data_IF_656950815462
#
_entry.id   IF_656950815462
#
_cell.length_a   1.000
_cell.length_b   1.000
_cell.length_c   1.000
_cell.angle_alpha   90.00
_cell.angle_beta   90.00
_cell.angle_gamma   90.00
#
_symmetry.space_group_name_H-M   'P 1'
#
loop_
_entity.id
_entity.type
_entity.pdbx_description
1 polymer ?
#
# COMPACT_ATOMS: atom_id res chain seq x y z
N UNK A 1 18.97 -15.52 1.70
CA UNK A 1 19.52 -13.86 2.35
C UNK A 1 18.76 -13.74 3.42
N UNK A 2 19.44 -13.09 4.62
CA UNK A 2 18.82 -12.75 6.35
C UNK A 2 18.50 -11.60 5.58
N UNK A 3 16.66 -11.96 6.28
CA UNK A 3 16.04 -10.65 6.51
C UNK A 3 16.39 -9.36 6.79
N UNK A 4 16.06 -7.72 6.81
CA UNK A 4 15.98 -7.05 7.41
C UNK A 4 15.37 -6.42 8.36
N UNK A 5 14.17 -7.19 8.59
CA UNK A 5 13.52 -7.27 9.52
C UNK A 5 13.07 -8.10 9.95
N UNK A 6 12.31 -8.73 10.94
CA UNK A 6 11.57 -10.06 11.32
C UNK A 6 10.92 -9.84 12.46
N UNK A 7 9.43 -9.80 12.66
CA UNK A 7 8.79 -9.94 13.77
C UNK A 7 8.35 -10.96 13.68
N UNK A 8 8.04 -12.15 15.46
CA UNK A 8 7.72 -13.10 15.42
C UNK A 8 6.54 -13.36 16.62
N UNK A 9 5.52 -13.21 16.17
CA UNK A 9 4.50 -12.95 17.27
C UNK A 9 4.07 -12.13 17.60
N UNK A 10 4.56 -10.97 17.27
CA UNK A 10 4.66 -9.36 18.17
C UNK A 10 2.99 -9.10 18.22
N UNK A 11 2.57 -8.78 19.52
CA UNK A 11 1.91 -8.55 19.80
C UNK A 11 2.10 -7.04 20.84
N UNK A 12 0.91 -6.37 21.04
CA UNK A 12 0.98 -4.84 21.70
C UNK A 12 -0.51 -4.44 21.89
N UNK A 13 -0.77 -4.12 23.19
CA UNK A 13 -2.12 -3.60 23.91
C UNK A 13 -1.90 -2.67 24.14
N UNK A 14 -3.18 -1.28 24.20
CA UNK A 14 -3.17 -0.44 24.86
C UNK A 14 -4.27 -0.37 25.88
N UNK A 15 -4.34 -0.47 26.97
CA UNK A 15 -5.54 -0.93 28.02
C UNK A 15 -6.30 -2.39 27.19
N UNK A 16 -7.80 -2.12 27.28
CA UNK A 16 -8.31 -3.26 26.59
C UNK A 16 -8.03 -3.39 24.73
N UNK A 17 -7.89 -2.69 24.22
CA UNK A 17 -7.36 -2.55 22.82
C UNK A 17 -6.40 -2.89 22.32
N UNK A 18 -6.52 -4.41 21.53
CA UNK A 18 -5.21 -4.97 21.09
C UNK A 18 -4.94 -4.05 19.93
N UNK A 19 -3.99 -3.61 19.79
CA UNK A 19 -3.57 -2.54 18.64
C UNK A 19 -2.87 -3.64 17.69
N UNK A 20 -1.86 -4.61 17.76
CA UNK A 20 -1.26 -5.65 17.41
C UNK A 20 -1.19 -6.88 18.19
N UNK A 21 -1.45 -7.63 17.00
CA UNK A 21 -1.99 -9.27 17.48
C UNK A 21 -1.43 -10.37 16.99
N UNK A 22 -0.23 -10.60 17.33
CA UNK A 22 1.00 -11.87 17.04
C UNK A 22 1.13 -11.68 15.74
N UNK A 23 1.30 -10.40 15.20
CA UNK A 23 1.99 -10.43 14.09
C UNK A 23 3.20 -10.93 13.47
N UNK A 24 3.45 -11.81 12.72
CA UNK A 24 4.52 -11.94 11.84
C UNK A 24 4.75 -11.58 10.63
N UNK A 25 5.95 -10.98 10.00
CA UNK A 25 6.09 -10.06 9.24
C UNK A 25 7.66 -10.08 9.16
N UNK A 26 8.18 -10.76 7.44
CA UNK A 26 9.39 -10.47 7.01
C UNK A 26 9.43 -9.57 5.85
N UNK A 27 10.85 -8.77 6.15
CA UNK A 27 11.44 -7.74 5.41
C UNK A 27 12.65 -8.08 4.94
N UNK A 28 12.68 -8.37 3.83
CA UNK A 28 13.98 -8.72 2.48
C UNK A 28 15.17 -7.37 2.88
N UNK A 29 16.21 -7.41 2.53
CA UNK A 29 17.37 -6.24 2.24
C UNK A 29 17.15 -6.38 0.96
N UNK A 30 17.18 -4.72 0.79
CA UNK A 30 16.40 -3.90 -0.33
C UNK A 30 14.99 -4.21 -0.69
N UNK A 31 13.75 -4.38 -0.13
CA UNK A 31 12.53 -4.38 -0.40
C UNK A 31 12.13 -3.27 -0.08
N UNK A 32 11.15 -2.48 -0.62
CA UNK A 32 10.38 -1.81 0.21
C UNK A 32 8.80 -2.40 0.54
N UNK A 33 8.70 -2.30 1.68
CA UNK A 33 7.27 -2.88 2.15
C UNK A 33 6.62 -1.84 2.44
N UNK A 34 5.08 -1.41 2.25
CA UNK A 34 4.14 -1.31 2.50
C UNK A 34 3.18 -1.74 3.42
N UNK A 35 2.95 -1.11 4.54
CA UNK A 35 2.13 -1.86 5.80
C UNK A 35 0.67 -0.41 5.28
N UNK A 36 0.03 -1.50 4.26
CA UNK A 36 -1.48 -0.62 4.47
C UNK A 36 -2.77 -1.44 5.06
N UNK A 37 -3.87 -0.52 5.56
CA UNK A 37 -4.97 -0.93 6.49
C UNK A 37 -5.52 0.13 6.78
N UNK A 38 -7.09 -0.12 7.63
CA UNK A 38 -7.83 1.08 7.59
C UNK A 38 -7.03 1.80 8.74
N UNK A 39 -7.43 3.02 9.29
CA UNK A 39 -6.80 4.01 10.62
C UNK A 39 -7.29 2.74 11.97
N UNK A 40 -6.07 2.48 12.73
CA UNK A 40 -6.43 2.20 13.89
C UNK A 40 -6.02 0.28 13.68
N UNK A 41 -5.82 -0.07 12.36
CA UNK A 41 -5.46 -1.68 12.47
C UNK A 41 -3.97 -1.61 12.93
N UNK A 42 -3.39 -0.98 13.88
CA UNK A 42 -2.00 -1.13 13.82
C UNK A 42 -1.33 -0.87 12.73
N UNK A 43 -1.08 -0.32 12.29
CA UNK A 43 0.06 -0.28 11.19
C UNK A 43 1.62 1.37 11.66
N UNK A 44 1.04 2.03 12.81
CA UNK A 44 2.03 2.80 13.34
C UNK A 44 2.66 2.51 14.78
N UNK A 45 1.76 1.62 15.33
CA UNK A 45 2.21 0.47 16.59
C UNK A 45 3.28 -0.17 16.04
N UNK A 46 3.02 -1.01 14.75
CA UNK A 46 3.75 -1.83 14.31
C UNK A 46 5.20 -1.30 13.90
N UNK A 47 5.11 -0.19 13.29
CA UNK A 47 6.24 0.70 12.73
C UNK A 47 7.39 1.33 14.18
N UNK A 48 6.31 1.44 15.36
CA UNK A 48 6.90 2.20 16.31
C UNK A 48 7.85 0.96 17.31
N UNK A 49 6.68 -0.02 17.09
CA UNK A 49 7.80 -1.32 17.62
C UNK A 49 9.04 -1.71 17.13
N UNK A 50 9.50 -1.64 15.78
CA UNK A 50 10.73 -1.62 14.84
C UNK A 50 11.20 -0.80 15.55
N UNK A 51 11.03 0.76 15.32
CA UNK A 51 11.67 1.68 15.77
C UNK A 51 12.28 1.46 16.87
N UNK A 52 11.12 0.94 17.95
CA UNK A 52 12.17 1.02 19.52
C UNK A 52 10.90 2.26 20.46
N UNK A 53 10.32 2.60 19.96
CA UNK A 53 9.58 4.03 20.50
C UNK A 53 8.57 3.20 21.13
N UNK A 54 7.80 1.84 20.98
CA UNK A 54 7.29 0.86 22.06
C UNK A 54 7.71 -0.19 22.16
N UNK A 55 7.56 -1.05 22.96
CA UNK A 55 8.02 -2.60 23.85
C UNK A 55 6.64 -3.41 23.23
N UNK A 56 7.21 -4.66 22.30
CA UNK A 56 6.27 -5.23 22.59
C UNK A 56 6.04 -5.91 23.78
N UNK A 57 4.51 -6.51 24.03
CA UNK A 57 3.97 -7.32 24.84
C UNK A 57 4.31 -8.94 24.65
N UNK A 58 4.42 -9.28 23.72
CA UNK A 58 4.56 -10.49 23.10
C UNK A 58 5.35 -10.65 21.98
N UNK A 59 6.01 -11.97 21.71
CA UNK A 59 6.42 -11.67 20.57
C UNK A 59 8.42 -11.09 20.25
N UNK A 60 9.16 -11.15 18.96
CA UNK A 60 10.28 -10.48 19.15
C UNK A 60 10.14 -10.06 18.12
N UNK A 61 11.09 -8.55 17.69
CA UNK A 61 11.59 -8.23 16.67
C UNK A 61 13.01 -8.35 16.61
N UNK A 62 13.61 -8.41 15.26
CA UNK A 62 15.17 -8.35 14.57
C UNK A 62 15.23 -7.20 13.18
N UNK A 63 16.16 -6.97 13.82
CA UNK A 63 16.68 -5.86 12.95
C UNK A 63 18.27 -6.32 12.13
N UNK A 64 18.63 -6.07 11.16
CA UNK A 64 19.62 -6.55 10.65
C UNK A 64 20.28 -7.83 11.08
N UNK A 65 19.47 -8.92 11.33
CA UNK A 65 19.63 -10.34 12.15
C UNK A 65 19.79 -10.43 13.76
N UNK A 66 19.46 -9.34 14.35
CA UNK A 66 19.83 -9.26 15.65
C UNK A 66 18.65 -8.89 16.14
N UNK A 67 18.21 -9.64 16.99
CA UNK A 67 16.82 -9.08 18.65
C UNK A 67 16.99 -7.70 18.90
N UNK A 68 16.20 -7.42 18.24
CA UNK A 68 16.33 -5.51 19.30
C UNK A 68 15.22 -5.67 20.07
N UNK A 69 13.99 -6.07 20.15
CA UNK A 69 13.16 -6.16 21.14
C UNK A 69 12.26 -7.87 21.25
N UNK A 70 11.61 -7.87 22.44
CA UNK A 70 10.92 -9.26 23.49
C UNK A 70 11.22 -8.94 24.43
N UNK A 71 10.31 -10.27 25.48
CA UNK A 71 10.15 -10.28 26.55
C UNK A 71 10.53 -9.64 27.83
N UNK A 72 12.24 -9.75 27.47
CA UNK A 72 12.99 -9.44 28.46
C UNK A 72 14.05 -8.55 27.84
N UNK A 73 13.89 -8.12 26.30
CA UNK A 73 15.12 -7.11 26.00
C UNK A 73 14.08 -5.88 25.22
N UNK A 74 14.40 -4.81 25.72
CA UNK A 74 14.50 -3.21 24.78
C UNK A 74 15.89 -2.92 24.48
N UNK A 75 16.20 -2.70 23.26
CA UNK A 75 16.65 -2.05 22.68
C UNK A 75 16.08 -0.50 22.44
N UNK A 76 17.35 0.65 23.09
CA UNK A 76 16.67 1.86 22.53
C UNK A 76 16.44 2.33 21.14
N UNK A 77 15.72 2.96 20.52
CA UNK A 77 15.81 3.33 19.07
C UNK A 77 17.11 3.85 18.42
N UNK A 78 17.93 4.79 18.78
CA UNK A 78 19.68 5.01 18.90
C UNK A 78 20.28 4.13 18.51
N UNK A 79 20.12 2.79 19.07
CA UNK A 79 20.56 1.81 18.89
C UNK A 79 20.43 0.25 18.05
N UNK A 80 19.21 1.12 17.48
CA UNK A 80 19.19 0.08 16.58
C UNK A 80 18.92 -0.09 15.06
N UNK A 81 19.32 0.76 14.62
CA UNK A 81 20.13 1.30 13.59
C UNK A 81 19.01 1.03 12.46
N UNK A 82 18.33 1.81 12.72
CA UNK A 82 16.87 2.47 12.09
C UNK A 82 17.04 3.98 11.75
N UNK A 83 16.73 3.94 10.22
CA UNK A 83 16.37 5.27 10.11
C UNK A 83 14.63 5.84 10.47
N UNK A 84 14.47 6.73 10.78
CA UNK A 84 12.99 7.10 10.82
C UNK A 84 12.56 8.87 10.30
N UNK A 85 11.65 8.45 9.12
CA UNK A 85 10.90 9.45 8.42
C UNK A 85 9.52 9.90 9.07
N UNK A 86 9.29 10.68 10.40
CA UNK A 86 8.08 10.93 10.32
C UNK A 86 7.04 11.79 9.44
N UNK A 87 5.63 11.71 9.87
CA UNK A 87 4.49 12.34 9.56
C UNK A 87 4.82 13.84 8.96
N UNK A 88 5.53 14.54 10.30
CA UNK A 88 5.60 15.79 10.07
C UNK A 88 7.12 16.56 9.35
N UNK A 89 7.77 15.53 9.02
CA UNK A 89 9.18 15.51 8.64
C UNK A 89 10.06 15.34 9.81
N UNK A 90 9.59 16.30 10.57
CA UNK A 90 10.51 16.53 12.26
C UNK A 90 11.75 17.06 11.72
N UNK A 91 11.98 17.92 10.52
CA UNK A 91 13.47 19.07 10.30
C UNK A 91 13.66 19.78 11.95
N UNK A 92 14.81 20.00 11.79
CA UNK A 92 14.96 21.14 13.02
C UNK A 92 14.83 22.44 12.48
N UNK A 93 14.31 23.34 12.47
CA UNK A 93 13.98 24.25 11.98
C UNK A 93 15.35 25.36 12.01
N UNK A 94 16.18 25.26 12.82
CA UNK A 94 17.28 25.84 13.46
C UNK A 94 18.49 25.10 12.45
N UNK A 95 18.52 24.45 11.79
CA UNK A 95 19.70 23.70 11.42
C UNK A 95 19.53 23.99 9.59
N UNK A 96 20.41 24.06 8.82
CA UNK A 96 20.83 24.02 7.46
C UNK A 96 20.00 22.44 6.96
N UNK A 97 19.70 22.52 5.90
CA UNK A 97 19.67 21.27 4.87
C UNK A 97 20.83 20.25 4.99
N UNK A 98 22.47 20.80 5.15
CA UNK A 98 23.25 19.73 5.45
C UNK A 98 23.48 19.81 6.90
N UNK A 99 22.83 20.40 7.66
CA UNK A 99 23.08 20.25 9.21
C UNK A 99 22.31 19.14 9.76
N UNK A 100 20.85 19.44 9.18
CA UNK A 100 19.73 18.28 9.23
C UNK A 100 20.54 16.72 8.72
N UNK A 101 20.61 16.85 7.44
CA UNK A 101 21.32 15.55 7.10
C UNK A 101 22.60 14.64 7.72
N UNK A 102 23.78 15.97 8.16
CA UNK A 102 24.79 15.28 8.95
C UNK A 102 24.19 15.17 10.31
N UNK A 103 22.75 15.35 11.36
CA UNK A 103 22.41 15.17 12.86
C UNK A 103 22.72 14.01 12.85
N UNK A 104 22.41 12.99 12.53
CA UNK A 104 23.08 11.42 13.15
C UNK A 104 24.69 11.06 12.71
N UNK A 105 25.23 11.45 11.99
CA UNK A 105 26.49 11.26 11.72
C UNK A 105 27.62 11.06 12.38
N UNK A 106 28.13 10.93 12.62
CA UNK A 106 29.42 10.88 13.71
C UNK A 106 30.41 11.40 13.80
N UNK A 107 30.60 12.36 14.61
CA UNK A 107 31.81 13.52 14.22
C UNK A 107 33.42 12.74 13.41
N UNK A 108 33.99 13.60 12.57
CA UNK A 108 35.10 13.21 12.39
C UNK A 108 35.51 13.35 10.76
N UNK A 109 36.43 12.70 10.11
CA UNK A 109 36.89 12.98 8.80
C UNK A 109 36.07 12.10 7.97
N UNK A 110 35.12 12.61 7.01
CA UNK A 110 34.25 11.56 5.82
C UNK A 110 33.20 12.28 6.54
N UNK A 111 32.92 13.27 7.35
CA UNK A 111 31.24 12.95 7.79
C UNK A 111 30.35 14.05 6.50
N UNK A 112 30.98 15.08 5.70
CA UNK A 112 30.74 15.80 5.23
C UNK A 112 30.58 15.80 3.76
N UNK A 113 31.90 14.98 3.20
CA UNK A 113 31.85 14.00 1.66
C UNK A 113 30.82 12.50 2.25
N UNK A 114 29.75 12.24 2.99
CA UNK A 114 28.96 11.36 3.38
C UNK A 114 27.83 12.00 2.99
N UNK A 115 27.82 13.63 3.52
CA UNK A 115 26.19 14.57 3.60
C UNK A 115 26.38 14.93 1.92
N UNK A 116 27.25 15.26 1.24
CA UNK A 116 27.40 15.52 -0.35
C UNK A 116 26.95 14.38 -1.04
N UNK A 117 27.10 13.08 -0.80
CA UNK A 117 26.84 11.83 -1.60
C UNK A 117 25.55 12.00 -1.04
N UNK A 118 24.77 12.28 0.06
CA UNK A 118 23.45 11.44 0.79
C UNK A 118 22.51 13.20 -0.12
N UNK A 119 23.10 14.27 -0.39
CA UNK A 119 22.55 15.13 -0.77
C UNK A 119 22.43 14.89 -2.11
N UNK A 120 22.96 14.49 -3.02
CA UNK A 120 23.06 14.27 -4.27
C UNK A 120 22.55 12.99 -4.72
N UNK A 121 22.04 12.23 -3.70
CA UNK A 121 21.29 11.01 -3.80
C UNK A 121 19.95 10.96 -3.64
N UNK A 122 19.55 12.51 -2.85
CA UNK A 122 18.22 12.81 -2.51
C UNK A 122 17.77 13.93 -3.61
N UNK A 123 18.79 14.02 -4.40
CA UNK A 123 18.21 15.37 -5.92
C UNK A 123 18.47 16.67 -4.86
N UNK A 124 18.90 16.70 -4.18
CA UNK A 124 19.23 17.97 -3.48
C UNK A 124 20.46 18.89 -3.32
N UNK A 125 21.10 18.86 -4.15
CA UNK A 125 22.55 19.49 -4.76
C UNK A 125 22.09 21.03 -5.01
N UNK A 126 22.86 21.84 -3.78
CA UNK A 126 23.26 23.11 -4.22
C UNK A 126 22.10 23.24 -3.04
N UNK A 127 21.42 22.77 -2.35
CA UNK A 127 20.25 23.63 -1.47
C UNK A 127 20.89 23.21 0.31
N UNK A 128 22.21 22.47 0.29
CA UNK A 128 22.84 22.25 1.70
C UNK A 128 22.79 23.44 2.60
N UNK A 129 22.87 24.88 2.23
CA UNK A 129 22.58 26.15 2.74
C UNK A 129 21.51 26.64 3.17
N UNK A 130 20.26 25.73 2.42
CA UNK A 130 19.20 26.36 3.16
C UNK A 130 18.67 26.04 4.30
N UNK A 131 17.68 26.68 4.93
CA UNK A 131 16.96 26.35 6.16
C UNK A 131 16.06 25.52 5.38
N UNK A 132 15.07 25.15 6.42
CA UNK A 132 13.49 24.05 5.92
C UNK A 132 13.03 24.79 5.68
N UNK A 133 12.37 26.29 6.31
CA UNK A 133 11.55 27.29 5.75
C UNK A 133 11.31 27.50 4.62
N UNK A 134 13.16 27.27 3.90
CA UNK A 134 12.83 27.94 2.53
C UNK A 134 12.84 26.76 1.12
N UNK A 135 12.65 26.00 1.53
CA UNK A 135 11.90 24.58 1.01
C UNK A 135 10.57 24.39 0.77
N UNK A 136 10.36 23.44 -1.17
CA UNK A 136 8.96 23.38 -0.67
C UNK A 136 8.97 21.95 0.43
N UNK A 137 7.28 21.77 0.11
CA UNK A 137 6.86 20.23 0.93
C UNK A 137 7.77 19.26 0.34
N UNK A 138 8.13 18.75 -0.65
CA UNK A 138 8.46 17.78 -1.58
C UNK A 138 9.92 17.63 -1.48
N UNK A 139 10.17 18.99 -1.33
CA UNK A 139 12.56 18.87 -1.09
C UNK A 139 11.90 18.40 0.90
N UNK A 140 11.54 19.16 1.49
CA UNK A 140 11.31 19.13 3.08
C UNK A 140 11.63 17.40 3.28
N UNK A 141 10.54 17.04 2.39
CA UNK A 141 10.63 15.13 2.65
C UNK A 141 11.85 14.40 2.52
N UNK A 142 12.39 15.26 0.95
CA UNK A 142 13.43 14.68 0.92
C UNK A 142 14.78 14.69 1.30
N UNK A 143 15.01 16.03 2.41
CA UNK A 143 15.98 16.19 3.13
C UNK A 143 15.61 15.20 4.77
N UNK A 144 14.37 14.94 5.05
CA UNK A 144 14.20 13.81 5.91
C UNK A 144 14.61 12.57 5.45
N UNK A 145 14.27 12.36 4.63
CA UNK A 145 14.76 10.74 3.74
C UNK A 145 16.79 10.67 3.63
N UNK A 146 17.22 11.60 3.53
CA UNK A 146 18.81 12.11 3.31
C UNK A 146 18.76 12.06 5.06
N UNK A 147 18.09 12.50 5.40
CA UNK A 147 19.20 12.58 7.20
C UNK A 147 18.69 11.04 7.52
N UNK A 148 17.54 10.46 7.00
CA UNK A 148 17.17 9.06 7.89
C UNK A 148 18.01 8.20 7.20
N UNK A 149 18.58 8.50 5.74
CA UNK A 149 19.88 7.25 5.08
C UNK A 149 21.21 7.95 5.42
N UNK A 150 21.19 8.67 5.70
CA UNK A 150 22.79 9.46 6.08
C UNK A 150 24.15 8.19 7.26
N UNK A 151 23.21 8.22 7.89
CA UNK A 151 23.71 6.82 9.16
C UNK A 151 24.08 5.54 8.09
N UNK A 152 23.49 4.90 6.78
CA UNK A 152 23.55 3.72 6.84
C UNK A 152 22.69 2.79 7.10
N UNK A 153 21.41 2.99 7.56
CA UNK A 153 20.51 1.85 8.49
C UNK A 153 20.48 0.76 7.95
N UNK A 154 20.05 -0.32 8.98
CA UNK A 154 19.21 -1.49 8.03
C UNK A 154 18.18 -0.89 7.41
N UNK A 155 16.98 -0.83 8.17
CA UNK A 155 16.25 -0.27 7.56
C UNK A 155 15.52 1.47 7.80
N UNK A 156 14.73 1.67 6.84
CA UNK A 156 14.18 3.10 6.89
C UNK A 156 12.09 3.31 7.12
N UNK A 157 11.87 3.23 8.18
CA UNK A 157 11.05 3.54 8.49
C UNK A 157 9.82 5.04 7.92
N UNK A 158 9.35 4.82 7.43
CA UNK A 158 8.13 6.19 6.87
C UNK A 158 6.62 6.04 7.35
N UNK A 159 6.26 7.16 8.22
CA UNK A 159 5.44 7.10 8.45
C UNK A 159 3.97 8.12 8.22
N UNK A 160 3.53 7.95 7.68
CA UNK A 160 2.56 8.39 6.80
C UNK A 160 3.01 9.59 5.46
N UNK A 161 4.08 9.45 4.96
CA UNK A 161 5.32 10.52 4.27
C UNK A 161 4.55 11.25 3.32
N UNK A 162 3.63 10.75 2.99
CA UNK A 162 2.84 11.58 1.80
C UNK A 162 1.60 12.24 2.24
N UNK A 163 1.35 12.16 3.56
CA UNK A 163 -0.20 12.84 4.25
C UNK A 163 0.04 14.47 3.64
N UNK A 164 0.55 15.03 3.68
CA UNK A 164 1.02 16.46 3.78
C UNK A 164 0.88 17.36 2.66
N UNK A 165 0.84 16.24 1.59
CA UNK A 165 1.33 16.73 0.05
C UNK A 165 0.09 16.65 -0.54
N UNK A 166 -0.24 17.78 -1.53
CA UNK A 166 -1.42 17.93 -2.59
C UNK A 166 -1.17 16.67 -3.11
N UNK A 167 -2.65 16.57 -4.11
CA UNK A 167 -2.81 15.15 -4.92
C UNK A 167 -1.47 15.22 -6.24
N UNK A 168 -1.29 16.00 -6.47
CA UNK A 168 -0.29 16.75 -8.24
C UNK A 168 0.97 16.36 -7.65
N UNK A 169 1.65 17.21 -6.17
CA UNK A 169 3.32 17.13 -6.09
C UNK A 169 3.20 15.87 -5.38
N UNK A 170 1.83 14.82 -4.73
CA UNK A 170 1.96 13.50 -3.87
C UNK A 170 2.79 12.45 -5.10
N UNK A 171 2.43 12.40 -6.27
CA UNK A 171 2.28 11.58 -7.78
C UNK A 171 3.95 12.05 -7.82
N UNK A 172 4.26 13.03 -7.90
CA UNK A 172 5.71 13.25 -8.26
C UNK A 172 6.72 12.52 -7.64
N UNK A 173 6.32 13.21 -6.06
CA UNK A 173 6.96 12.38 -4.51
C UNK A 173 7.41 11.28 -4.44
N UNK A 174 6.08 10.64 -4.73
CA UNK A 174 6.07 9.20 -4.35
C UNK A 174 6.82 8.54 -5.76
N UNK A 175 7.28 8.78 -6.62
CA UNK A 175 8.45 8.64 -7.88
C UNK A 175 9.83 8.49 -7.66
N UNK A 176 10.21 10.07 -6.86
CA UNK A 176 11.21 10.88 -6.71
C UNK A 176 11.71 9.63 -5.39
N UNK A 177 10.64 9.44 -4.53
CA UNK A 177 11.14 8.75 -3.12
C UNK A 177 11.43 7.66 -3.92
N UNK A 178 10.97 6.87 -4.52
CA UNK A 178 11.09 4.99 -4.54
C UNK A 178 12.77 5.12 -5.30
N UNK A 179 13.29 6.12 -6.40
CA UNK A 179 14.20 6.11 -6.90
C UNK A 179 15.43 6.70 -5.82
N UNK A 180 15.22 7.65 -4.72
CA UNK A 180 16.02 7.39 -4.13
C UNK A 180 16.09 6.65 -2.89
N UNK A 181 15.43 5.65 -2.83
CA UNK A 181 15.14 4.49 -1.71
C UNK A 181 15.79 3.33 -2.66
N UNK A 182 15.66 3.13 -4.08
CA UNK A 182 16.15 2.35 -4.78
C UNK A 182 17.89 2.25 -5.43
N UNK A 183 18.64 3.33 -5.44
CA UNK A 183 19.41 4.37 -5.86
C UNK A 183 20.56 3.89 -4.19
N UNK A 184 19.42 4.14 -3.21
CA UNK A 184 19.93 3.57 -2.09
C UNK A 184 20.89 2.34 -1.65
N UNK A 185 19.98 1.19 -2.75
CA UNK A 185 19.77 0.51 -2.22
C UNK A 185 19.13 0.02 -0.98
N UNK A 186 18.50 0.64 -0.25
CA UNK A 186 18.04 0.47 0.94
C UNK A 186 16.50 0.12 1.16
N UNK A 187 16.46 -0.70 2.46
CA UNK A 187 15.43 -1.46 2.53
C UNK A 187 14.23 -0.31 3.33
N UNK A 188 13.08 -0.53 2.93
CA UNK A 188 12.42 0.72 3.60
C UNK A 188 11.02 0.11 4.01
N UNK A 189 10.18 0.20 5.25
CA UNK A 189 9.22 0.43 5.91
C UNK A 189 7.80 1.34 5.33
N UNK A 190 6.96 1.80 4.60
CA UNK A 190 6.18 3.16 4.87
C UNK A 190 4.82 2.08 5.12
N UNK A 191 4.21 3.04 6.01
CA UNK A 191 2.75 2.99 6.70
C UNK A 191 2.11 4.28 6.15
N UNK A 192 0.66 3.06 4.93
CA UNK A 192 -0.31 4.21 5.04
C UNK A 192 -1.53 3.92 5.02
N UNK A 193 -2.34 4.82 4.38
CA UNK A 193 -4.25 4.12 4.24
C UNK A 193 -4.78 4.63 2.65
N UNK A 194 -3.57 4.85 2.41
CA UNK A 194 -3.42 5.10 0.21
C UNK A 194 -2.99 3.90 -0.40
N UNK A 195 -4.31 3.46 -1.18
CA UNK A 195 -4.03 2.28 -1.90
C UNK A 195 -2.70 2.42 -2.79
N UNK A 196 -3.11 3.44 -3.69
CA UNK A 196 -2.13 3.69 -4.54
C UNK A 196 -1.14 3.91 -4.25
N UNK A 197 -0.81 4.85 -3.20
CA UNK A 197 0.68 4.91 -2.44
C UNK A 197 1.05 3.59 -2.46
N UNK A 198 0.47 2.81 -1.60
CA UNK A 198 0.89 1.19 -1.41
C UNK A 198 1.42 0.34 -3.07
N UNK A 199 -0.17 0.20 -3.75
CA UNK A 199 0.78 -0.30 -5.07
C UNK A 199 1.21 0.15 -5.94
N UNK A 200 1.78 1.78 -5.86
CA UNK A 200 2.87 1.99 -7.44
C UNK A 200 4.23 2.17 -6.24
N UNK A 201 4.31 2.19 -5.10
CA UNK A 201 5.70 2.69 -4.72
C UNK A 201 6.32 0.88 -3.75
N UNK A 202 5.53 0.45 -3.25
CA UNK A 202 6.39 -1.01 -2.53
C UNK A 202 6.85 -1.96 -3.54
N UNK A 203 7.49 -3.16 -3.17
CA UNK A 203 8.05 -4.55 -4.04
C UNK A 203 6.86 -5.35 -3.37
N UNK A 204 6.38 -5.57 -1.86
CA UNK A 204 5.40 -5.77 -1.25
C UNK A 204 4.69 -5.07 -0.40
N UNK A 205 3.50 -5.46 -0.28
CA UNK A 205 2.29 -4.93 0.32
C UNK A 205 2.08 -5.83 1.60
N UNK A 206 1.80 -5.62 2.68
CA UNK A 206 1.07 -5.92 3.99
C UNK A 206 0.12 -5.58 4.14
N UNK A 207 -1.11 -5.96 3.80
CA UNK A 207 -2.56 -5.54 4.30
C UNK A 207 -3.06 -6.02 5.66
N UNK A 208 -3.19 -5.13 6.82
CA UNK A 208 -3.18 -5.24 7.98
C UNK A 208 -4.70 -4.67 8.24
N UNK A 209 -5.54 -5.78 9.12
CA UNK A 209 -6.77 -5.93 9.03
C UNK A 209 -6.81 -6.29 10.94
N UNK A 210 -7.61 -5.66 11.35
CA UNK A 210 -7.80 -5.80 13.05
C UNK A 210 -6.75 -5.94 13.47
N UNK A 211 -5.08 -4.98 13.65
CA UNK A 211 -3.90 -5.45 14.54
C UNK A 211 -3.62 -7.04 13.58
N UNK A 212 -3.41 -7.54 12.58
CA UNK A 212 -3.06 -8.73 12.27
C UNK A 212 -2.35 -8.03 10.57
N UNK A 213 -1.92 -9.63 9.76
CA UNK A 213 -1.30 -9.26 8.68
C UNK A 213 -2.37 -10.19 7.92
N UNK A 214 -3.18 -9.38 7.56
CA UNK A 214 -4.44 -10.35 6.33
C UNK A 214 -4.02 -11.34 5.65
N UNK A 215 -2.82 -10.53 4.60
CA UNK A 215 -1.96 -10.76 3.67
C UNK A 215 -0.80 -10.13 3.05
N UNK A 216 0.29 -10.45 2.52
CA UNK A 216 1.76 -10.24 2.34
C UNK A 216 2.10 -10.81 0.81
N UNK A 217 2.07 -9.81 0.02
CA UNK A 217 2.15 -10.16 -1.58
C UNK A 217 2.76 -9.24 -2.45
N UNK A 218 3.15 -9.25 -3.45
CA UNK A 218 3.61 -8.21 -4.66
C UNK A 218 1.97 -7.62 -4.79
N UNK A 219 2.12 -6.26 -5.53
CA UNK A 219 0.93 -5.45 -5.31
C UNK A 219 0.15 -6.09 -6.70
N UNK A 220 0.48 -6.36 -8.00
CA UNK A 220 -0.64 -7.03 -8.59
C UNK A 220 -1.36 -8.10 -7.90
N UNK A 221 -0.35 -9.55 -7.47
CA UNK A 221 -0.66 -10.92 -6.44
C UNK A 221 -1.86 -10.04 -5.61
N UNK A 222 -1.76 -9.05 -4.90
CA UNK A 222 -2.69 -8.76 -3.65
C UNK A 222 -3.81 -8.04 -4.86
N UNK A 223 -3.52 -7.51 -5.57
CA UNK A 223 -4.96 -6.90 -6.17
C UNK A 223 -5.82 -7.46 -7.08
N UNK A 224 -4.95 -9.05 -8.04
CA UNK A 224 -5.84 -9.67 -8.24
C UNK A 224 -6.17 -10.83 -7.81
N UNK A 225 -5.72 -11.03 -6.52
CA UNK A 225 -5.35 -12.61 -5.98
C UNK A 225 -5.69 -12.38 -4.25
N UNK A 226 -6.65 -11.55 -3.68
CA UNK A 226 -7.04 -11.24 -2.74
C UNK A 226 -6.95 -12.40 -1.96
N UNK A 227 -6.64 -12.52 -0.82
CA UNK A 227 -6.71 -13.77 0.18
C UNK A 227 -8.09 -13.68 0.87
N UNK A 228 -9.03 -12.66 0.92
CA UNK A 228 -10.50 -12.93 1.48
C UNK A 228 -11.30 -11.64 0.84
N UNK A 229 -12.20 -11.51 1.20
CA UNK A 229 -13.13 -10.45 0.67
C UNK A 229 -12.53 -9.08 1.37
N UNK A 230 -12.71 -9.15 2.77
CA UNK A 230 -12.35 -7.65 3.38
C UNK A 230 -10.72 -7.46 2.58
N UNK A 231 -9.51 -8.02 2.39
CA UNK A 231 -8.52 -7.91 1.72
C UNK A 231 -9.03 -7.09 0.19
N UNK A 232 -9.88 -7.87 -0.41
CA UNK A 232 -10.14 -7.35 -1.78
C UNK A 232 -10.93 -5.99 -1.54
N UNK A 233 -11.82 -5.86 -0.62
CA UNK A 233 -12.82 -4.45 -0.40
C UNK A 233 -11.58 -3.60 -0.19
N UNK A 234 -10.36 -3.91 0.48
CA UNK A 234 -9.98 -2.99 1.35
C UNK A 234 -8.75 -1.85 0.02
N UNK A 235 -8.08 -3.08 -0.84
CA UNK A 235 -7.14 -3.18 -1.79
C UNK A 235 -7.60 -2.30 -2.97
N UNK A 236 -9.35 -1.86 -3.61
CA UNK A 236 -9.62 -1.47 -4.31
C UNK A 236 -10.92 -1.82 -4.84
N UNK A 237 -11.96 -1.00 -5.29
CA UNK A 237 -13.09 -1.31 -5.73
C UNK A 237 -13.48 -2.63 -6.37
N UNK A 238 -14.62 -3.53 -6.03
CA UNK A 238 -14.71 -4.68 -6.36
C UNK A 238 -16.31 -5.06 -6.33
N UNK A 239 -16.71 -5.71 -7.34
CA UNK A 239 -17.88 -6.34 -7.41
C UNK A 239 -17.91 -7.36 -6.67
N UNK A 240 -19.13 -7.67 -5.83
CA UNK A 240 -19.65 -9.40 -5.22
C UNK A 240 -20.85 -9.74 -5.86
N UNK A 241 -20.49 -10.72 -6.23
CA UNK A 241 -21.61 -11.39 -7.04
C UNK A 241 -21.61 -12.62 -6.42
N UNK A 242 -22.85 -14.04 -6.22
CA UNK A 242 -23.50 -14.58 -5.50
C UNK A 242 -23.39 -15.74 -6.70
N UNK A 243 -22.46 -16.80 -6.66
CA UNK A 243 -22.32 -17.86 -7.83
C UNK A 243 -22.33 -19.31 -7.14
N UNK A 244 -22.18 -20.01 -8.28
CA UNK A 244 -21.64 -21.57 -8.00
C UNK A 244 -20.57 -21.70 -8.61
N UNK A 245 -19.59 -22.65 -7.97
CA UNK A 245 -17.86 -22.66 -8.64
C UNK A 245 -17.95 -24.19 -8.56
N UNK A 246 -17.35 -24.51 -9.82
CA UNK A 246 -17.35 -25.98 -10.39
C UNK A 246 -16.13 -25.82 -11.45
N UNK A 247 -15.31 -26.91 -11.29
CA UNK A 247 -14.37 -27.21 -12.35
C UNK A 247 -13.81 -25.69 -12.81
N UNK A 248 -13.53 -24.71 -12.13
CA UNK A 248 -12.68 -23.44 -12.55
C UNK A 248 -13.40 -22.56 -13.28
N UNK A 249 -14.98 -22.99 -13.33
CA UNK A 249 -15.75 -22.07 -13.59
C UNK A 249 -17.22 -21.82 -12.82
N UNK A 250 -17.49 -20.36 -12.88
CA UNK A 250 -18.89 -19.37 -12.02
C UNK A 250 -19.63 -19.06 -12.71
N UNK A 251 -20.83 -20.19 -12.81
CA UNK A 251 -22.10 -19.85 -13.09
C UNK A 251 -22.68 -18.92 -12.16
N UNK A 252 -23.24 -17.62 -12.56
CA UNK A 252 -23.63 -16.49 -12.09
C UNK A 252 -24.70 -15.25 -12.68
N UNK A 253 -25.11 -14.90 -12.41
CA UNK A 253 -25.92 -13.93 -12.98
C UNK A 253 -25.62 -13.22 -14.27
N UNK A 254 -24.05 -13.44 -14.49
CA UNK A 254 -23.06 -12.89 -15.78
C UNK A 254 -23.27 -13.76 -16.71
N UNK A 255 -23.67 -14.91 -16.49
CA UNK A 255 -23.82 -16.48 -17.24
C UNK A 255 -22.66 -17.19 -16.61
N UNK A 256 -21.40 -17.92 -17.60
CA UNK A 256 -20.60 -18.85 -17.41
C UNK A 256 -19.22 -18.33 -17.37
N UNK A 257 -18.50 -17.90 -16.16
CA UNK A 257 -17.20 -17.11 -16.38
C UNK A 257 -16.13 -17.77 -15.76
N UNK A 258 -15.07 -17.84 -16.19
CA UNK A 258 -13.63 -18.43 -15.92
C UNK A 258 -13.73 -17.82 -14.27
N UNK A 259 -13.09 -18.62 -13.71
CA UNK A 259 -13.43 -18.34 -12.15
C UNK A 259 -11.78 -19.64 -11.35
N UNK A 260 -10.93 -18.67 -9.94
CA UNK A 260 -9.56 -19.33 -9.45
C UNK A 260 -10.28 -18.90 -8.14
N UNK A 261 -10.03 -19.82 -7.63
CA UNK A 261 -10.10 -19.90 -5.79
C UNK A 261 -10.70 -21.57 -5.62
N UNK A 262 -10.07 -21.87 -4.33
CA UNK A 262 -10.12 -23.04 -3.66
C UNK A 262 -11.28 -23.68 -3.19
N UNK A 263 -12.74 -22.82 -2.85
CA UNK A 263 -13.82 -22.72 -2.89
C UNK A 263 -14.76 -23.82 -4.00
N UNK A 264 -15.46 -24.48 -3.46
CA UNK A 264 -16.10 -25.30 -4.79
C UNK A 264 -17.69 -25.41 -4.41
N UNK A 265 -18.58 -25.27 -4.83
CA UNK A 265 -20.48 -25.43 -4.70
C UNK A 265 -20.49 -23.94 -4.10
N UNK A 266 -21.45 -23.40 -3.73
CA UNK A 266 -22.04 -22.03 -3.29
C UNK A 266 -21.13 -20.93 -2.76
N UNK A 267 -20.66 -20.11 -4.01
CA UNK A 267 -19.31 -18.90 -3.25
C UNK A 267 -19.86 -17.65 -3.82
N UNK A 268 -19.05 -16.76 -2.63
CA UNK A 268 -19.41 -15.03 -3.78
C UNK A 268 -17.96 -14.83 -4.76
N UNK A 269 -18.19 -14.34 -5.18
CA UNK A 269 -17.13 -14.06 -6.89
C UNK A 269 -16.96 -12.60 -6.45
N UNK A 270 -15.86 -12.30 -6.60
CA UNK A 270 -15.39 -10.73 -7.00
C UNK A 270 -14.75 -11.00 -8.20
N UNK A 271 -15.15 -9.74 -9.12
CA UNK A 271 -14.87 -8.98 -10.17
C UNK A 271 -14.61 -7.49 -10.15
N UNK A 272 -13.30 -7.05 -10.74
CA UNK A 272 -12.74 -5.98 -10.28
C UNK A 272 -13.43 -5.10 -11.91
N UNK A 273 -13.85 -3.91 -11.57
CA UNK A 273 -14.88 -3.29 -12.25
C UNK A 273 -14.16 -2.84 -14.08
N UNK A 274 -12.85 -3.05 -14.00
CA UNK A 274 -12.59 -2.94 -15.10
C UNK A 274 -12.12 -4.45 -15.88
N UNK A 275 -12.72 -5.44 -15.50
CA UNK A 275 -12.83 -6.43 -15.52
C UNK A 275 -14.26 -6.62 -16.34
N UNK A 276 -15.45 -5.48 -16.15
CA UNK A 276 -17.07 -5.94 -17.24
C UNK A 276 -16.70 -4.83 -18.09
N UNK A 277 -17.05 -5.55 -19.24
CA UNK A 277 -16.68 -4.96 -20.66
C UNK A 277 -18.61 -4.51 -20.95
N UNK A 278 -18.46 -3.05 -21.43
CA UNK A 278 -20.37 -2.65 -21.69
C UNK A 278 -19.66 -2.55 -23.25
N UNK A 279 -21.21 -3.04 -23.69
CA UNK A 279 -21.27 -2.31 -25.38
C UNK A 279 -23.17 -1.91 -25.32
N UNK A 280 -23.44 -0.67 -26.26
CA UNK A 280 -24.96 -0.27 -25.98
C UNK A 280 -25.63 -2.19 -26.34
N UNK A 281 -26.87 -2.06 -26.05
CA UNK A 281 -27.95 -2.74 -26.29
C UNK A 281 -28.51 -2.19 -27.61
N UNK A 282 -28.22 -2.59 -28.85
CA UNK A 282 -28.81 -2.39 -30.36
C UNK A 282 -29.40 -3.56 -30.86
N UNK A 283 -30.42 -3.16 -31.75
CA UNK A 283 -31.11 -4.33 -31.98
C UNK A 283 -30.87 -5.31 -32.47
N UNK A 284 -29.79 -6.18 -32.27
CA UNK A 284 -29.16 -7.40 -32.50
C UNK A 284 -29.22 -8.08 -31.06
N UNK A 285 -29.79 -7.80 -29.98
CA UNK A 285 -29.94 -8.90 -28.71
C UNK A 285 -28.40 -8.96 -28.32
N UNK A 286 -28.33 -9.84 -27.01
CA UNK A 286 -27.59 -10.29 -26.48
C UNK A 286 -26.49 -11.21 -27.39
N UNK A 287 -25.39 -11.67 -27.40
CA UNK A 287 -24.47 -12.00 -27.62
C UNK A 287 -24.15 -13.01 -27.04
N UNK A 288 -23.33 -14.39 -26.94
CA UNK A 288 -23.09 -15.33 -25.93
C UNK A 288 -23.49 -15.09 -24.15
N UNK A 289 -21.92 -14.41 -23.99
CA UNK A 289 -22.30 -15.10 -22.36
C UNK A 289 -22.60 -13.72 -21.59
N UNK A 290 -23.58 -12.98 -21.81
CA UNK A 290 -23.83 -11.25 -21.76
C UNK A 290 -25.24 -11.45 -20.84
N UNK A 291 -24.97 -10.34 -19.98
CA UNK A 291 -26.36 -10.12 -19.29
C UNK A 291 -26.80 -7.83 -19.84
N UNK A 292 -28.09 -8.17 -19.74
CA UNK A 292 -28.77 -7.09 -20.06
C UNK A 292 -28.67 -6.10 -18.62
N UNK A 293 -28.31 -4.76 -18.43
CA UNK A 293 -28.32 -3.70 -17.20
C UNK A 293 -28.91 -2.72 -17.95
N UNK A 294 -29.38 -1.61 -16.98
CA UNK A 294 -29.35 -0.43 -17.10
C UNK A 294 -28.12 0.76 -16.02
N UNK A 295 -28.00 1.54 -17.04
CA UNK A 295 -26.97 2.72 -16.53
C UNK A 295 -26.99 3.29 -15.22
N UNK A 296 -26.91 3.35 -14.06
CA UNK A 296 -27.69 4.28 -13.27
C UNK A 296 -26.80 5.47 -12.70
N UNK A 297 -25.58 5.33 -13.07
CA UNK A 297 -24.58 6.87 -12.66
C UNK A 297 -23.56 6.94 -13.80
N UNK A 298 -22.59 7.63 -14.07
CA UNK A 298 -21.74 7.70 -14.57
C UNK A 298 -20.61 8.85 -14.26
N UNK A 299 -19.21 8.88 -12.94
CA UNK A 299 -18.74 9.52 -12.56
C UNK A 299 -17.20 9.58 -13.29
N UNK A 300 -16.59 10.81 -14.08
CA UNK A 300 -15.92 10.83 -15.09
C UNK A 300 -14.68 11.43 -14.42
N UNK A 301 -13.67 10.60 -14.69
CA UNK A 301 -12.32 11.26 -13.65
C UNK A 301 -11.36 11.78 -15.25
N UNK A 302 -11.38 11.90 -16.19
CA UNK A 302 -10.44 12.70 -17.24
C UNK A 302 -10.29 11.44 -18.26
N UNK A 303 -9.39 10.74 -17.45
CA UNK A 303 -8.55 9.25 -17.93
C UNK A 303 -9.31 8.22 -18.24
N UNK A 304 -10.09 7.87 -16.87
CA UNK A 304 -11.08 7.10 -16.50
C UNK A 304 -12.36 6.97 -16.38
N UNK A 305 -13.39 6.71 -16.10
CA UNK A 305 -14.68 6.79 -15.90
C UNK A 305 -15.14 5.09 -14.90
N UNK A 306 -16.63 5.42 -14.24
CA UNK A 306 -16.68 4.91 -13.50
C UNK A 306 -18.48 4.63 -13.49
N UNK A 307 -18.79 3.67 -14.41
CA UNK A 307 -20.41 3.65 -14.60
C UNK A 307 -21.20 2.18 -13.54
N UNK A 308 -22.11 2.90 -12.85
CA UNK A 308 -22.91 1.98 -12.07
C UNK A 308 -23.96 1.34 -13.08
N UNK A 309 -24.24 0.24 -13.05
CA UNK A 309 -24.78 -0.67 -13.65
C UNK A 309 -26.17 -1.14 -12.22
N UNK A 310 -27.32 -1.20 -12.83
CA UNK A 310 -28.51 -2.45 -12.37
C UNK A 310 -28.53 -3.64 -13.26
N UNK A 311 -28.34 -4.52 -13.17
CA UNK A 311 -28.46 -5.76 -14.11
C UNK A 311 -30.02 -5.93 -13.77
N UNK A 312 -30.67 -6.53 -14.79
CA UNK A 312 -31.84 -6.74 -14.98
C UNK A 312 -32.72 -8.08 -13.89
N UNK A 313 -31.45 -8.91 -13.33
CA UNK A 313 -31.73 -9.35 -12.72
C UNK A 313 -31.27 -9.42 -11.41
N UNK A 314 -31.10 -7.82 -11.27
CA UNK A 314 -31.31 -7.38 -9.90
C UNK A 314 -30.01 -6.69 -9.09
N UNK A 315 -28.90 -7.70 -9.02
CA UNK A 315 -27.39 -6.75 -8.82
C UNK A 315 -26.99 -5.71 -9.25
N UNK A 316 -26.59 -4.55 -8.67
CA UNK A 316 -25.76 -3.56 -8.96
C UNK A 316 -24.71 -3.80 -9.12
N UNK A 317 -23.91 -3.21 -10.29
CA UNK A 317 -21.96 -3.77 -10.53
C UNK A 317 -21.72 -2.19 -10.84
N UNK A 318 -20.44 -1.81 -10.65
CA UNK A 318 -19.55 -1.07 -10.92
C UNK A 318 -18.37 -1.62 -12.57
N UNK A 319 -18.31 -0.52 -13.46
CA UNK A 319 -17.17 -0.94 -14.61
C UNK A 319 -16.33 0.27 -14.95
N UNK A 320 -15.41 -0.30 -14.82
CA UNK A 320 -14.51 0.79 -14.89
C UNK A 320 -13.93 1.05 -16.33
N UNK A 321 -14.27 2.09 -16.76
CA UNK A 321 -13.78 1.98 -18.43
C UNK A 321 -12.59 3.34 -18.82
N UNK A 322 -12.19 3.24 -19.94
CA UNK A 322 -11.35 4.38 -20.27
C UNK A 322 -11.83 6.01 -20.47
N UNK A 323 -11.35 6.98 -20.86
CA UNK A 323 -11.91 8.50 -20.54
C UNK A 323 -12.33 8.64 -22.30
N UNK A 324 -13.07 7.81 -22.78
CA UNK A 324 -13.58 7.60 -24.09
C UNK A 324 -14.91 7.87 -23.83
N UNK A 325 -15.82 7.94 -25.01
CA UNK A 325 -17.31 8.17 -25.08
C UNK A 325 -17.71 6.95 -24.22
N UNK A 326 -19.17 7.78 -23.37
CA UNK A 326 -19.41 7.16 -21.74
C UNK A 326 -20.99 6.45 -22.09
N UNK A 327 -21.11 5.89 -21.30
CA UNK A 327 -22.79 5.51 -21.18
C UNK A 327 -23.33 6.33 -20.83
N UNK A 328 -24.86 7.06 -21.01
CA UNK A 328 -25.82 8.09 -20.51
C UNK A 328 -26.60 7.26 -18.96
N UNK A 329 -27.07 7.86 -17.86
CA UNK A 329 -27.97 7.19 -17.40
C UNK A 329 -29.01 7.31 -17.99
N UNK A 330 -29.45 5.92 -17.41
CA UNK A 330 -31.02 5.18 -18.68
C UNK A 330 -30.96 4.31 -19.77
N UNK A 331 -29.84 4.46 -19.75
CA UNK A 331 -29.16 4.00 -21.43
C UNK A 331 -29.11 2.07 -20.85
N UNK A 332 -29.28 1.56 -21.66
CA UNK A 332 -29.65 -0.16 -21.74
C UNK A 332 -28.39 -0.71 -22.77
N UNK A 333 -27.31 -1.68 -21.62
CA UNK A 333 -26.03 -1.90 -22.28
C UNK A 333 -25.98 -3.45 -22.09
N UNK A 334 -25.41 -3.94 -22.91
CA UNK A 334 -25.07 -5.62 -22.24
C UNK A 334 -23.19 -5.33 -21.90
N UNK A 335 -23.82 -6.26 -20.98
CA UNK A 335 -22.34 -6.49 -20.08
C UNK A 335 -21.88 -7.87 -19.92
N UNK A 336 -20.37 -8.04 -20.39
CA UNK A 336 -20.13 -9.40 -20.30
C UNK A 336 -18.26 -9.19 -19.18
N UNK A 337 -18.01 -10.27 -19.01
CA UNK A 337 -17.10 -10.47 -18.10
C UNK A 337 -15.66 -10.89 -19.06
N UNK A 338 -15.15 -10.13 -19.19
CA UNK A 338 -13.16 -10.06 -19.77
C UNK A 338 -12.25 -10.16 -18.57
N UNK A 339 -12.06 -11.56 -18.42
CA UNK A 339 -10.93 -12.63 -17.54
C UNK A 339 -11.79 -13.68 -17.03
N UNK A 340 -11.25 -13.58 -15.54
CA UNK A 340 -11.83 -14.49 -14.28
C UNK A 340 -12.36 -13.88 -13.04
N UNK A 341 -12.72 -14.42 -12.28
CA UNK A 341 -13.50 -14.00 -10.80
C UNK A 341 -12.30 -14.60 -10.29
N UNK A 342 -12.31 -14.03 -8.75
CA UNK A 342 -11.84 -14.75 -7.71
C UNK A 342 -13.24 -14.84 -6.94
N UNK A 343 -13.10 -16.33 -6.44
CA UNK A 343 -13.87 -17.12 -5.23
C UNK A 343 -13.75 -16.96 -4.07
N UNK A 344 -14.78 -16.61 -2.96
CA UNK A 344 -14.79 -16.95 -1.47
C UNK A 344 -15.56 -17.58 -0.99
N UNK A 345 -15.44 -17.96 0.24
CA UNK A 345 -16.45 -18.90 0.70
C UNK A 345 -17.64 -17.98 1.21
N UNK A 346 -18.79 -18.29 0.54
CA UNK A 346 -20.27 -17.63 1.29
C UNK A 346 -20.19 -17.52 2.24
N UNK A 347 -20.43 -16.67 3.21
CA UNK A 347 -20.53 -16.79 4.85
C UNK A 347 -21.92 -17.30 5.46
#
# INVERSE_FOLDING_TARGET
MSAAVHLTGVGRSYGPVAAVRGVDLEVERGEILALLGPSGCGKTTTLRLIAGFEAPDTGTVEVGGRTVAGPNLRVPPEKRQVGMVFQDYALFPHLTVAQNVAYGLPGGKGRDGRVEVVLSLAHLDGLGGRMPHELSGGQQQRVALARALAPGPEVVLLDEPFSNLDAALRTRVRAEMRDILTDAGATAIFVTHDQEEALSLADEVAVMLDGTVAQKAAPEVLYHNPASREVAEFVGEANFIPGTHENGRLSCVLGEVPACGECTGSVEAMLRPEALRLRPLTNGGLSGQEAEATVLAREFYGHDQLIKLRLDSGPILCSRLGGGPGFRPGERVAVAVAGRAVVFPRG
#
